data_IF_851201757070
#
_entry.id   IF_851201757070
#
_cell.length_a   1.000
_cell.length_b   1.000
_cell.length_c   1.000
_cell.angle_alpha   90.00
_cell.angle_beta   90.00
_cell.angle_gamma   90.00
#
_symmetry.space_group_name_H-M   'P 1'
#
loop_
_entity.id
_entity.type
_entity.pdbx_description
1 polymer ?
#
# COMPACT_ATOMS: atom_id res chain seq x y z
N UNK A 1 -19.48 -3.11 -7.51
CA UNK A 1 -18.34 -2.77 -7.06
C UNK A 1 -18.78 -2.66 -5.37
N UNK A 2 -18.23 -3.92 -4.53
CA UNK A 2 -18.00 -3.89 -3.20
C UNK A 2 -18.17 -2.72 -2.29
N UNK A 3 -18.92 -2.26 -1.28
CA UNK A 3 -18.66 -1.26 -0.76
C UNK A 3 -18.22 -1.93 0.81
N UNK A 4 -17.04 -1.50 1.07
CA UNK A 4 -16.46 -1.89 2.75
C UNK A 4 -17.73 -0.35 4.05
N UNK A 5 -18.13 -1.02 5.00
CA UNK A 5 -18.60 0.07 6.00
C UNK A 5 -17.77 -0.22 7.36
N UNK A 6 -17.26 1.10 8.11
CA UNK A 6 -17.50 0.92 9.58
C UNK A 6 -18.50 1.70 9.99
N UNK A 7 -18.38 2.07 11.32
CA UNK A 7 -19.22 2.35 12.20
C UNK A 7 -19.50 3.39 11.73
N UNK A 8 -19.41 4.38 11.08
CA UNK A 8 -19.99 5.99 10.58
C UNK A 8 -19.46 6.60 8.95
N UNK A 9 -19.44 5.29 8.44
CA UNK A 9 -18.49 5.14 6.76
C UNK A 9 -18.66 4.03 6.10
N UNK A 10 -19.15 4.25 4.65
CA UNK A 10 -19.35 3.51 3.85
C UNK A 10 -17.94 4.22 2.69
N UNK A 11 -17.41 2.70 2.38
CA UNK A 11 -16.35 3.44 1.23
C UNK A 11 -15.84 2.60 0.73
N UNK A 12 -14.82 2.69 -0.92
CA UNK A 12 -13.84 1.96 -1.33
C UNK A 12 -13.45 3.17 -1.82
N UNK A 13 -12.05 3.18 -1.45
CA UNK A 13 -11.32 3.79 -1.38
C UNK A 13 -9.29 2.63 -1.58
N UNK A 14 -9.47 2.50 -3.30
CA UNK A 14 -8.47 1.89 -3.57
C UNK A 14 -7.06 2.95 -3.88
N UNK A 15 -5.96 2.25 -3.87
CA UNK A 15 -4.66 2.87 -3.93
C UNK A 15 -3.91 2.24 -5.11
N UNK A 16 -3.24 2.41 -6.11
CA UNK A 16 -2.13 2.14 -6.48
C UNK A 16 -0.90 2.98 -6.25
N UNK A 17 0.25 2.17 -5.34
CA UNK A 17 1.15 3.02 -4.64
C UNK A 17 2.61 2.34 -5.74
N UNK A 18 3.53 3.13 -5.83
CA UNK A 18 4.55 2.71 -6.20
C UNK A 18 6.04 3.38 -5.43
N UNK A 19 6.54 2.90 -4.95
CA UNK A 19 7.94 2.94 -4.35
C UNK A 19 9.35 2.85 -5.02
N UNK A 20 10.37 3.33 -4.61
CA UNK A 20 11.45 2.74 -4.78
C UNK A 20 12.49 2.53 -4.18
N UNK A 21 13.90 1.92 -4.34
CA UNK A 21 15.38 1.98 -3.15
C UNK A 21 15.45 3.34 -3.81
N UNK A 22 16.28 3.99 -2.87
CA UNK A 22 17.24 4.81 -3.09
C UNK A 22 17.82 4.66 -4.27
N UNK A 23 18.26 5.82 -4.73
CA UNK A 23 19.16 5.56 -6.06
C UNK A 23 18.46 4.59 -7.35
N UNK A 24 17.28 4.34 -7.11
CA UNK A 24 16.35 2.84 -7.95
C UNK A 24 17.53 1.56 -8.06
N UNK A 25 18.36 1.64 -6.74
CA UNK A 25 19.19 0.01 -6.94
C UNK A 25 18.82 -1.15 -7.40
N UNK A 26 18.97 -1.92 -7.80
CA UNK A 26 18.29 -3.06 -8.49
C UNK A 26 18.64 -3.95 -7.30
N UNK A 27 18.38 -3.77 -5.93
CA UNK A 27 18.77 -4.39 -4.72
C UNK A 27 17.30 -5.48 -4.12
N UNK A 28 16.13 -5.83 -4.84
CA UNK A 28 15.10 -6.63 -4.23
C UNK A 28 15.25 -7.87 -5.00
N UNK A 29 16.48 -8.14 -5.04
CA UNK A 29 17.01 -10.06 -5.59
C UNK A 29 17.35 -10.27 -4.00
N UNK A 30 17.81 -11.61 -4.63
CA UNK A 30 18.25 -12.75 -3.57
C UNK A 30 17.50 -12.41 -2.44
N UNK A 31 16.25 -13.32 -2.41
CA UNK A 31 15.58 -13.33 -1.24
C UNK A 31 14.66 -11.92 -0.37
N UNK A 32 15.88 -11.04 -0.93
CA UNK A 32 15.35 -9.56 -0.18
C UNK A 32 13.71 -8.97 -0.74
N UNK A 33 13.29 -9.67 -1.78
CA UNK A 33 11.84 -9.57 -2.70
C UNK A 33 11.35 -9.98 -1.42
N UNK A 34 11.56 -11.59 -1.69
CA UNK A 34 10.33 -12.51 -0.84
C UNK A 34 10.07 -12.36 0.27
N UNK A 35 11.45 -11.64 1.26
CA UNK A 35 11.37 -11.06 2.62
C UNK A 35 10.56 -9.93 2.90
N UNK A 36 10.59 -9.31 1.73
CA UNK A 36 9.76 -7.94 1.41
C UNK A 36 8.09 -7.97 1.49
N UNK A 37 7.85 -9.24 0.66
CA UNK A 37 6.57 -9.57 0.37
C UNK A 37 5.74 -9.77 1.69
N UNK A 38 6.81 -10.93 2.40
CA UNK A 38 6.41 -10.92 3.90
C UNK A 38 5.62 -9.85 4.83
N UNK A 39 6.82 -9.20 4.89
CA UNK A 39 6.70 -8.10 5.95
C UNK A 39 5.44 -6.82 5.07
N UNK A 40 5.54 -6.92 3.95
CA UNK A 40 4.38 -5.84 4.03
C UNK A 40 2.66 -6.58 4.49
N UNK A 41 2.62 -7.70 4.00
CA UNK A 41 1.94 -8.48 4.01
C UNK A 41 1.58 -8.59 5.73
N UNK A 42 2.19 -8.65 6.41
CA UNK A 42 2.20 -8.38 7.99
C UNK A 42 2.09 -7.14 8.20
N UNK A 43 2.44 -6.15 7.42
CA UNK A 43 2.37 -4.50 8.20
C UNK A 43 0.38 -4.36 7.70
N UNK A 44 0.40 -4.77 6.48
CA UNK A 44 -0.64 -4.74 5.94
C UNK A 44 -2.07 -4.86 6.93
N UNK A 45 -1.81 -6.43 7.40
CA UNK A 45 -3.08 -7.34 8.64
C UNK A 45 -2.73 -6.44 10.04
N UNK A 46 -1.68 -5.95 10.14
CA UNK A 46 -1.13 -5.31 11.55
C UNK A 46 -2.53 -3.95 11.55
N UNK A 47 -2.41 -3.28 10.48
CA UNK A 47 -2.94 -1.64 9.84
C UNK A 47 -4.36 -1.91 9.34
N UNK A 48 -5.25 -3.49 9.41
CA UNK A 48 -5.74 -3.62 9.06
C UNK A 48 -6.19 -2.90 7.91
N UNK A 49 -5.27 -2.82 6.71
CA UNK A 49 -5.63 -2.87 5.09
C UNK A 49 -5.65 -3.86 4.42
N UNK A 50 -6.65 -3.49 3.32
CA UNK A 50 -6.38 -4.65 2.33
C UNK A 50 -5.11 -4.18 1.13
N UNK A 51 -4.45 -5.67 1.22
CA UNK A 51 -3.35 -5.85 0.32
C UNK A 51 -3.96 -6.53 -0.85
N UNK A 52 -4.33 -5.89 -2.08
CA UNK A 52 -4.95 -6.75 -3.03
C UNK A 52 -4.47 -7.43 -4.22
N UNK A 53 -3.25 -6.41 -4.40
CA UNK A 53 -2.25 -7.13 -5.27
C UNK A 53 -0.59 -6.30 -5.11
N UNK A 54 0.49 -6.95 -5.13
CA UNK A 54 1.43 -6.52 -4.68
C UNK A 54 2.33 -7.26 -5.52
N UNK A 55 3.33 -6.03 -6.18
CA UNK A 55 4.60 -7.11 -7.31
C UNK A 55 5.77 -5.98 -6.94
N UNK A 56 6.84 -6.91 -6.79
CA UNK A 56 8.07 -6.56 -6.43
C UNK A 56 9.33 -6.40 -8.27
N UNK A 57 10.01 -5.67 -7.81
CA UNK A 57 10.34 -5.50 -8.98
C UNK A 57 12.29 -5.21 -8.71
N UNK A 58 13.25 -5.54 -8.83
CA UNK A 58 14.55 -5.50 -9.01
C UNK A 58 14.97 -3.79 -8.04
N UNK A 59 14.35 -2.52 -9.08
CA UNK A 59 14.01 -1.15 -8.59
C UNK A 59 13.04 -0.86 -8.10
N UNK A 60 11.59 -1.26 -7.88
CA UNK A 60 10.53 -0.45 -7.52
C UNK A 60 9.51 -1.57 -7.28
N UNK A 61 8.86 -1.57 -6.61
CA UNK A 61 7.40 -2.56 -5.86
C UNK A 61 6.00 -1.14 -5.98
N UNK A 62 5.01 -2.05 -6.82
CA UNK A 62 3.84 -1.84 -6.93
C UNK A 62 2.83 -2.18 -6.15
N UNK A 63 1.94 -1.30 -5.00
CA UNK A 63 1.22 -1.70 -4.32
C UNK A 63 -0.44 -1.64 -5.14
N UNK A 64 -1.28 -2.36 -4.74
CA UNK A 64 -2.80 -2.00 -4.81
C UNK A 64 -3.48 -2.30 -3.24
N UNK A 65 -3.84 -1.50 -2.94
CA UNK A 65 -4.46 -1.16 -1.51
C UNK A 65 -5.66 -0.74 -1.60
N UNK A 66 -6.85 -0.99 -0.56
CA UNK A 66 -7.94 -0.56 -0.38
C UNK A 66 -7.64 -0.01 1.35
N UNK A 67 -7.76 0.97 1.61
CA UNK A 67 -7.55 1.63 2.98
C UNK A 67 -8.43 2.67 3.46
N UNK A 68 -8.89 2.30 4.95
CA UNK A 68 -9.78 3.54 5.53
C UNK A 68 -9.46 4.66 5.41
N UNK A 69 -10.40 5.50 4.77
CA UNK A 69 -10.25 7.40 4.39
C UNK A 69 -9.76 7.62 5.57
N UNK A 70 -10.33 7.18 7.16
CA UNK A 70 -9.63 7.92 8.46
C UNK A 70 -8.25 7.66 8.53
N UNK A 71 -7.91 6.26 7.93
CA UNK A 71 -6.43 6.10 8.69
C UNK A 71 -5.76 7.04 7.46
N UNK A 72 -6.19 6.83 6.31
CA UNK A 72 -4.88 7.67 5.05
C UNK A 72 -4.27 6.90 4.72
N UNK A 73 -3.94 7.25 3.59
CA UNK A 73 -3.15 5.94 2.65
C UNK A 73 -1.32 6.75 3.06
N UNK A 74 -1.10 8.00 3.23
CA UNK A 74 0.02 8.56 4.09
C UNK A 74 0.48 7.25 4.82
N UNK A 75 -0.31 7.07 6.12
CA UNK A 75 0.05 6.75 7.28
C UNK A 75 0.73 5.09 6.93
N UNK A 76 -0.10 4.04 6.38
CA UNK A 76 0.00 2.82 5.30
C UNK A 76 1.58 3.21 4.29
N UNK A 77 1.65 3.84 3.79
CA UNK A 77 2.77 4.12 2.97
C UNK A 77 4.10 4.28 3.83
N UNK A 78 3.86 5.31 5.00
CA UNK A 78 4.92 5.86 6.02
C UNK A 78 5.25 4.30 6.67
N UNK A 79 4.71 3.45 7.02
CA UNK A 79 4.55 2.16 7.94
C UNK A 79 5.30 1.32 7.14
N UNK A 80 4.83 1.06 6.19
CA UNK A 80 5.19 0.09 4.72
C UNK A 80 6.87 0.39 4.98
N UNK A 81 7.16 1.08 4.19
CA UNK A 81 8.76 1.71 3.83
C UNK A 81 9.50 2.01 5.01
N UNK A 82 8.88 2.28 6.43
CA UNK A 82 9.85 2.63 7.36
C UNK A 82 9.80 1.01 8.39
N UNK A 83 9.23 0.41 8.01
CA UNK A 83 9.37 -1.02 9.13
C UNK A 83 10.13 -1.46 8.18
N UNK A 84 9.75 -1.82 6.57
CA UNK A 84 10.87 -2.76 5.95
C UNK A 84 12.18 -2.47 5.81
N UNK A 85 12.01 -1.15 5.30
CA UNK A 85 13.77 -0.42 5.67
C UNK A 85 14.69 -1.26 6.77
N UNK A 86 13.65 -0.92 8.36
CA UNK A 86 14.48 -1.24 9.46
C UNK A 86 15.05 -2.90 9.56
N UNK A 87 14.13 -3.81 9.11
CA UNK A 87 13.94 -5.23 9.11
C UNK A 87 15.14 -5.51 8.19
N UNK A 88 14.75 -5.24 6.85
CA UNK A 88 15.77 -6.01 5.76
C UNK A 88 16.78 -5.24 5.80
N UNK A 89 17.27 -4.26 6.12
CA UNK A 89 18.54 -3.68 6.68
C UNK A 89 19.20 -4.16 7.84
N UNK A 90 18.38 -4.99 8.72
CA UNK A 90 18.96 -5.57 9.54
C UNK A 90 19.81 -7.12 9.21
N UNK A 91 18.37 -7.75 8.57
CA UNK A 91 18.84 -9.01 7.86
C UNK A 91 20.13 -9.25 6.93
N UNK A 92 19.71 -8.06 5.80
CA UNK A 92 20.61 -8.06 4.89
C UNK A 92 21.54 -7.31 4.95
N UNK A 93 22.97 -7.28 5.50
CA UNK A 93 23.95 -6.34 6.15
C UNK A 93 24.21 -5.71 4.54
N UNK A 94 24.38 -6.37 3.91
CA UNK A 94 24.81 -5.50 2.39
C UNK A 94 24.03 -4.29 2.21
N UNK A 95 23.11 -4.58 2.51
CA UNK A 95 21.87 -3.27 1.57
C UNK A 95 22.66 -1.99 2.71
N UNK A 96 22.67 -2.10 3.60
CA UNK A 96 23.49 -1.09 4.68
C UNK A 96 24.79 -0.60 3.56
N UNK A 97 25.74 -1.12 2.95
CA UNK A 97 27.11 -0.69 2.41
C UNK A 97 26.82 -0.15 1.24
N UNK A 98 25.57 -1.16 1.10
CA UNK A 98 25.70 0.46 -0.61
C UNK A 98 24.41 0.96 -0.73
N UNK A 99 24.00 1.40 0.50
CA UNK A 99 22.73 2.14 0.62
C UNK A 99 22.33 2.93 1.88
N UNK A 100 22.62 4.30 1.81
CA UNK A 100 22.26 5.41 3.28
C UNK A 100 20.92 4.93 3.69
N UNK A 101 19.85 4.53 3.08
CA UNK A 101 19.05 4.52 3.41
C UNK A 101 17.92 3.66 2.04
N UNK A 102 17.03 2.60 2.59
CA UNK A 102 16.91 1.14 1.68
C UNK A 102 15.93 2.32 0.58
N UNK A 103 14.62 3.13 0.80
CA UNK A 103 13.55 3.74 0.31
C UNK A 103 14.06 5.22 0.33
N UNK A 104 13.74 5.53 -1.09
CA UNK A 104 13.34 7.22 -0.96
C UNK A 104 12.57 7.94 -0.09
N UNK A 105 12.41 8.93 -0.10
CA UNK A 105 11.19 9.86 1.05
C UNK A 105 9.94 9.66 -0.07
N UNK A 106 10.40 9.71 -1.82
CA UNK A 106 9.18 9.61 -2.95
C UNK A 106 8.28 8.78 -2.95
N UNK A 107 7.06 8.37 -2.88
CA UNK A 107 6.45 7.90 -3.65
C UNK A 107 5.01 7.92 -4.47
N UNK A 108 4.91 7.38 -5.38
CA UNK A 108 4.09 7.77 -6.48
C UNK A 108 2.64 7.00 -5.54
N UNK A 109 1.17 7.91 -6.30
CA UNK A 109 0.13 7.47 -5.42
C UNK A 109 -0.98 7.72 -6.72
N UNK A 110 -1.81 6.70 -6.56
CA UNK A 110 -3.28 6.78 -7.96
C UNK A 110 -4.48 6.46 -6.73
N UNK A 111 -5.50 6.90 -7.58
CA UNK A 111 -6.68 6.42 -6.78
C UNK A 111 -6.98 5.17 -8.10
N UNK A 112 -7.45 4.36 -7.78
CA UNK A 112 -8.44 3.35 -8.33
C UNK A 112 -9.70 3.16 -8.37
N UNK A 113 -10.45 3.51 -9.02
CA UNK A 113 -11.79 3.45 -9.10
C UNK A 113 -12.75 3.57 -10.78
N UNK A 114 -13.62 2.73 -10.71
CA UNK A 114 -14.19 2.48 -11.95
C UNK A 114 -15.78 2.58 -11.75
N UNK A 115 -16.07 3.41 -10.35
CA UNK A 115 -17.78 3.56 -10.21
C UNK A 115 -18.04 4.39 -11.12
N UNK A 116 -18.97 3.13 -12.16
CA UNK A 116 -20.24 4.28 -12.81
C UNK A 116 -20.66 5.26 -12.46
N UNK A 117 -20.83 6.44 -13.32
CA UNK A 117 -21.75 7.39 -12.27
C UNK A 117 -23.04 6.76 -11.63
N UNK A 118 -24.11 5.78 -12.81
CA UNK A 118 -24.80 4.83 -11.77
C UNK A 118 -24.85 4.31 -10.79
N UNK A 119 -23.66 3.61 -10.28
CA UNK A 119 -23.77 3.17 -9.00
C UNK A 119 -23.43 4.07 -7.78
N UNK A 120 -22.75 5.23 -7.93
CA UNK A 120 -23.12 6.85 -7.27
C UNK A 120 -24.56 6.95 -6.97
N UNK A 121 -24.86 6.88 -8.58
CA UNK A 121 -26.65 7.41 -8.36
C UNK A 121 -27.77 6.65 -7.43
N UNK A 122 -26.89 4.98 -7.44
CA UNK A 122 -27.84 3.98 -6.71
C UNK A 122 -27.37 4.62 -4.82
N UNK A 123 -26.45 4.27 -4.70
CA UNK A 123 -26.13 4.59 -3.71
C UNK A 123 -26.76 5.96 -2.47
N UNK A 124 -26.87 7.07 -3.87
CA UNK A 124 -27.60 8.42 -3.11
C UNK A 124 -29.07 7.96 -3.55
N UNK A 125 -29.72 7.18 -4.04
CA UNK A 125 -31.17 6.90 -3.90
C UNK A 125 -31.45 6.19 -2.66
N UNK A 126 -30.55 5.17 -2.62
CA UNK A 126 -30.66 4.33 -1.15
C UNK A 126 -30.26 5.00 0.06
N UNK A 127 -29.66 6.19 -0.18
CA UNK A 127 -29.73 6.46 1.35
C UNK A 127 -31.09 7.61 2.04
N UNK A 128 -32.09 7.67 0.87
CA UNK A 128 -33.04 8.27 1.14
C UNK A 128 -34.41 7.15 2.09
N UNK A 129 -33.66 5.56 1.21
CA UNK A 129 -34.99 4.84 2.07
C UNK A 129 -34.57 4.21 3.16
N UNK A 130 -33.61 4.74 4.19
CA UNK A 130 -32.57 4.29 5.48
C UNK A 130 -34.37 5.33 6.38
N UNK A 131 -34.90 4.76 6.54
CA UNK A 131 -35.90 5.37 8.30
C UNK A 131 -35.41 4.68 9.20
#
# INVERSE_FOLDING_TARGET
>A
MKYKSNNNIVYSCKYHVVFCPKYRRKVLNNGVDERLKELINNICQELHVDLIEMEVMPDHVHLLLEVDPQFGIHKVVKRIKGISSRILREEFSWLKSRLPTLWTNSYFVSTVGKAPISIIKQYIESQKRSE
#
